data_IF_421477245173
#
_entry.id   IF_421477245173
#
_cell.length_a   1.000
_cell.length_b   1.000
_cell.length_c   1.000
_cell.angle_alpha   90.00
_cell.angle_beta   90.00
_cell.angle_gamma   90.00
#
_symmetry.space_group_name_H-M   'P 1'
#
loop_
_entity.id
_entity.type
_entity.pdbx_description
1 polymer ?
#
# COMPACT_ATOMS: atom_id res chain seq x y z
N UNK A 1 -11.38 11.01 -20.75
CA UNK A 1 -10.47 9.70 -20.95
C UNK A 1 -10.65 8.23 -20.17
N UNK A 2 -11.22 7.50 -20.68
CA UNK A 2 -11.20 5.88 -19.97
C UNK A 2 -9.67 5.98 -19.24
N UNK A 3 -9.20 5.54 -17.91
CA UNK A 3 -8.11 5.20 -17.70
C UNK A 3 -7.72 3.68 -17.85
N UNK A 4 -6.65 3.67 -18.28
CA UNK A 4 -5.66 2.55 -18.19
C UNK A 4 -5.78 1.43 -17.11
N UNK A 5 -5.70 0.28 -17.29
CA UNK A 5 -5.67 -0.45 -16.22
C UNK A 5 -3.61 0.15 -15.16
N UNK A 6 -3.43 0.26 -13.96
CA UNK A 6 -2.54 0.04 -13.37
C UNK A 6 -1.27 -0.74 -13.54
N UNK A 7 -0.07 -0.41 -14.34
CA UNK A 7 0.90 -1.76 -14.12
C UNK A 7 2.01 -1.27 -13.41
N UNK A 8 3.39 -2.60 -13.14
CA UNK A 8 4.17 -2.18 -12.57
C UNK A 8 4.67 -1.66 -12.66
N UNK A 9 5.09 -0.57 -11.75
CA UNK A 9 5.97 0.98 -12.13
C UNK A 9 5.35 1.50 -11.88
N UNK A 10 4.23 2.29 -12.43
CA UNK A 10 3.65 2.81 -12.21
C UNK A 10 3.39 3.94 -10.87
N UNK A 11 3.28 5.30 -10.75
CA UNK A 11 3.55 6.26 -9.93
C UNK A 11 2.03 6.39 -9.80
N UNK A 12 1.59 6.32 -8.62
CA UNK A 12 -0.15 6.32 -8.52
C UNK A 12 -0.03 7.16 -7.39
N UNK A 13 -1.49 7.93 -7.64
CA UNK A 13 -1.74 8.45 -6.38
C UNK A 13 -3.34 8.08 -6.09
N UNK A 14 -3.54 7.85 -4.66
CA UNK A 14 -4.49 7.51 -4.62
C UNK A 14 -4.95 7.80 -3.30
N UNK A 15 -6.05 7.95 -2.26
CA UNK A 15 -6.74 8.13 -0.91
C UNK A 15 -6.12 7.23 -0.16
N UNK A 16 -5.56 7.73 0.67
CA UNK A 16 -4.86 6.90 1.94
C UNK A 16 -6.86 5.78 2.52
N UNK A 17 -5.88 4.50 2.55
CA UNK A 17 -6.68 3.15 2.44
C UNK A 17 -7.28 2.98 3.80
N UNK A 18 -7.76 4.50 4.40
CA UNK A 18 -8.29 4.17 5.94
C UNK A 18 -9.05 2.76 5.84
N UNK A 19 -9.21 2.11 7.89
CA UNK A 19 -9.94 1.68 8.28
C UNK A 19 -11.12 2.56 7.94
N UNK A 20 -12.36 1.96 7.57
CA UNK A 20 -13.81 2.34 7.84
C UNK A 20 -13.93 2.46 9.07
N UNK A 21 -14.26 3.94 9.64
CA UNK A 21 -14.03 4.17 11.11
C UNK A 21 -12.98 4.24 11.92
N UNK A 22 -11.91 4.36 11.55
CA UNK A 22 -10.29 4.67 11.99
C UNK A 22 -10.48 6.62 11.75
N UNK A 23 -10.00 7.10 13.21
CA UNK A 23 -9.95 8.53 12.66
C UNK A 23 -8.64 9.14 12.26
N UNK A 24 -7.82 7.63 11.64
CA UNK A 24 -6.64 8.26 11.01
C UNK A 24 -6.77 8.32 9.88
N UNK A 25 -7.21 9.78 9.07
CA UNK A 25 -7.60 10.40 7.53
C UNK A 25 -8.89 10.82 7.69
N UNK A 26 -9.71 10.45 8.79
CA UNK A 26 -10.90 11.58 9.06
C UNK A 26 -10.75 12.95 9.08
N UNK A 27 -10.67 13.73 8.57
CA UNK A 27 -10.87 14.98 7.91
C UNK A 27 -9.61 15.53 7.49
N UNK A 28 -8.50 15.03 7.27
CA UNK A 28 -7.45 15.62 5.95
C UNK A 28 -7.43 14.67 4.90
N UNK A 29 -7.80 14.81 3.36
CA UNK A 29 -7.85 14.67 2.36
C UNK A 29 -6.42 14.70 1.82
N UNK A 30 -5.86 13.80 2.03
CA UNK A 30 -4.26 13.30 2.27
C UNK A 30 -4.06 12.21 1.00
N UNK A 31 -3.93 12.63 -0.23
CA UNK A 31 -3.53 11.87 -1.35
C UNK A 31 -2.00 11.43 -1.19
N UNK A 32 -1.86 10.05 -1.41
CA UNK A 32 -0.31 9.63 -1.36
C UNK A 32 0.08 9.12 -2.69
N UNK A 33 1.23 9.85 -2.90
CA UNK A 33 1.62 8.62 -3.95
C UNK A 33 2.61 7.83 -4.02
N UNK A 34 2.58 6.85 -4.85
CA UNK A 34 3.27 5.45 -4.29
C UNK A 34 3.86 4.92 -5.78
N UNK A 35 4.57 3.76 -5.64
CA UNK A 35 4.64 3.21 -7.23
C UNK A 35 3.96 1.81 -6.90
N UNK A 36 3.49 1.58 -7.85
CA UNK A 36 2.61 0.31 -7.55
C UNK A 36 3.73 -0.43 -7.87
N UNK A 37 4.02 -1.87 -7.37
CA UNK A 37 5.30 -2.61 -7.27
C UNK A 37 4.02 -4.23 -7.37
N UNK A 38 3.31 -4.47 -6.61
CA UNK A 38 2.32 -5.53 -7.28
C UNK A 38 0.88 -5.59 -7.67
N UNK A 39 0.40 -5.89 -8.46
CA UNK A 39 -1.03 -5.95 -9.35
C UNK A 39 -1.64 -7.12 -8.93
N UNK A 40 -3.13 -6.94 -9.31
CA UNK A 40 -3.89 -8.29 -8.98
C UNK A 40 -3.38 -9.62 -9.22
N UNK A 41 -3.57 -10.74 -8.62
CA UNK A 41 -2.94 -11.80 -8.71
C UNK A 41 -1.58 -12.14 -8.20
N UNK A 42 -0.69 -10.76 -8.27
CA UNK A 42 0.92 -11.16 -8.06
C UNK A 42 1.00 -11.95 -6.46
N UNK A 43 2.17 -12.19 -6.05
CA UNK A 43 2.76 -12.99 -5.59
C UNK A 43 4.09 -11.65 -5.03
N UNK A 44 4.24 -10.92 -3.91
CA UNK A 44 4.88 -9.70 -3.75
C UNK A 44 5.89 -10.11 -2.20
N UNK A 45 6.46 -9.93 -2.32
CA UNK A 45 8.23 -10.29 -1.27
C UNK A 45 8.95 -9.86 -1.16
N UNK A 46 9.67 -9.33 -0.14
CA UNK A 46 10.53 -8.91 0.22
C UNK A 46 11.42 -9.66 0.87
N UNK A 47 12.63 -9.51 0.29
CA UNK A 47 14.10 -10.57 1.06
C UNK A 47 15.11 -8.95 1.37
N UNK A 48 15.93 -8.95 2.32
CA UNK A 48 16.58 -7.70 2.80
C UNK A 48 16.56 -6.52 1.88
N UNK A 49 15.59 -6.08 1.82
CA UNK A 49 14.87 -4.55 1.12
C UNK A 49 15.25 -4.74 -0.02
N UNK A 50 15.10 -6.52 -0.71
CA UNK A 50 14.81 -6.23 -2.27
C UNK A 50 13.57 -7.06 -2.66
N UNK A 51 12.86 -6.60 -3.53
CA UNK A 51 11.55 -6.50 -4.10
C UNK A 51 11.49 -8.07 -4.84
N UNK A 52 10.95 -8.78 -4.41
CA UNK A 52 10.57 -10.31 -5.41
C UNK A 52 9.14 -9.88 -6.03
N UNK A 53 8.73 -10.51 -7.36
CA UNK A 53 7.65 -10.54 -7.60
C UNK A 53 7.48 -11.93 -8.41
N UNK A 54 6.48 -12.94 -7.96
CA UNK A 54 6.26 -14.09 -8.36
C UNK A 54 7.61 -14.67 -8.59
N UNK A 55 8.27 -14.92 -7.20
CA UNK A 55 9.88 -15.06 -7.38
C UNK A 55 11.24 -14.73 -7.90
N UNK A 56 10.55 -13.17 -9.22
CA UNK A 56 11.79 -12.89 -9.83
C UNK A 56 11.89 -11.25 -8.97
N UNK A 57 13.10 -11.63 -8.84
CA UNK A 57 13.85 -9.61 -8.15
C UNK A 57 12.98 -8.76 -9.28
N UNK A 58 12.59 -7.63 -8.64
CA UNK A 58 12.38 -6.40 -9.53
C UNK A 58 12.94 -5.38 -9.45
N UNK A 59 13.87 -5.38 -10.88
CA UNK A 59 15.11 -4.65 -10.93
C UNK A 59 15.24 -3.22 -11.01
N UNK A 60 13.78 -2.23 -11.34
CA UNK A 60 13.63 -1.32 -11.25
C UNK A 60 13.77 -0.18 -9.68
N UNK A 61 14.22 -1.15 -8.67
CA UNK A 61 14.29 -1.38 -7.27
C UNK A 61 15.77 -0.58 -7.04
N UNK A 62 16.53 -0.13 -7.93
CA UNK A 62 17.97 0.00 -8.22
C UNK A 62 18.26 1.40 -7.70
N UNK A 63 17.29 2.69 -8.13
CA UNK A 63 17.75 3.85 -7.72
C UNK A 63 16.68 4.37 -6.47
N UNK A 64 16.10 3.32 -5.34
CA UNK A 64 15.49 3.45 -4.09
C UNK A 64 17.18 3.85 -3.40
N UNK A 65 16.74 4.81 -2.45
CA UNK A 65 17.40 5.29 -1.79
C UNK A 65 17.39 4.47 -0.24
N UNK A 66 18.25 3.57 0.02
CA UNK A 66 18.49 2.63 1.49
C UNK A 66 18.76 3.97 1.91
N UNK A 67 18.41 4.76 3.10
CA UNK A 67 19.07 4.91 3.85
C UNK A 67 19.61 4.16 4.96
N UNK A 68 21.17 4.16 5.41
CA UNK A 68 21.70 3.26 6.19
C UNK A 68 20.33 3.15 7.68
N UNK A 69 20.48 1.99 8.39
CA UNK A 69 19.32 1.50 9.42
C UNK A 69 19.77 2.01 10.65
N UNK A 70 20.41 3.49 10.75
CA UNK A 70 20.65 4.16 11.76
C UNK A 70 19.46 4.79 11.99
N UNK A 71 18.31 4.63 12.98
CA UNK A 71 17.73 4.75 13.82
C UNK A 71 16.27 5.68 13.50
N UNK A 72 15.63 5.00 11.69
CA UNK A 72 13.61 5.06 12.05
C UNK A 72 13.18 4.13 12.72
N UNK A 73 13.18 4.42 14.52
CA UNK A 73 12.56 4.13 15.23
C UNK A 73 10.66 4.37 14.95
N UNK A 74 10.41 4.62 13.64
CA UNK A 74 8.72 5.12 13.38
C UNK A 74 8.53 3.41 14.13
N UNK A 75 8.07 3.73 15.66
CA UNK A 75 7.09 2.36 16.27
C UNK A 75 6.14 2.58 15.48
N UNK A 76 5.27 2.68 14.39
CA UNK A 76 3.90 2.26 14.38
C UNK A 76 3.63 0.23 14.87
N UNK A 77 3.10 0.93 15.54
CA UNK A 77 3.02 -0.81 16.02
C UNK A 77 1.82 -1.65 15.10
N UNK A 78 2.92 -2.60 14.61
CA UNK A 78 1.97 -3.44 12.94
C UNK A 78 2.54 -3.31 12.21
N UNK A 79 3.47 -3.66 10.91
CA UNK A 79 2.53 -4.26 9.81
C UNK A 79 1.49 -5.08 9.62
N UNK A 80 0.78 -4.52 9.28
CA UNK A 80 -0.64 -4.59 8.62
C UNK A 80 -0.45 -6.08 7.50
N UNK A 81 -1.22 -7.24 7.49
CA UNK A 81 -2.27 -7.49 8.48
C UNK A 81 -1.48 -8.79 9.36
N UNK A 82 -0.75 -9.28 9.79
CA UNK A 82 -0.45 -10.84 10.37
C UNK A 82 0.37 -10.23 11.12
N UNK A 83 -0.10 -10.49 13.05
CA UNK A 83 0.18 -10.62 13.85
C UNK A 83 1.37 -11.91 13.92
N UNK A 84 2.59 -11.87 14.58
CA UNK A 84 3.12 -13.20 14.68
C UNK A 84 3.45 -13.94 13.55
N UNK A 85 3.28 -13.25 12.47
CA UNK A 85 4.25 -13.44 11.14
C UNK A 85 5.94 -13.59 10.86
N UNK A 86 6.32 -12.25 11.86
CA UNK A 86 7.47 -11.86 12.21
C UNK A 86 8.13 -10.73 10.77
N UNK A 87 7.13 -10.66 10.06
CA UNK A 87 7.54 -9.26 8.92
C UNK A 87 7.65 -8.36 9.38
N UNK A 88 8.89 -7.39 8.54
CA UNK A 88 9.80 -6.37 8.83
C UNK A 88 9.52 -5.44 8.09
N UNK A 89 10.53 -4.52 8.07
CA UNK A 89 9.98 -3.47 6.64
C UNK A 89 11.11 -4.20 5.51
N UNK A 90 11.90 -5.00 5.68
CA UNK A 90 12.77 -5.52 4.94
C UNK A 90 12.80 -7.00 4.67
N UNK A 91 12.04 -7.68 5.41
CA UNK A 91 11.98 -9.07 5.27
C UNK A 91 10.23 -8.77 5.43
N UNK A 92 9.13 -9.13 4.23
CA UNK A 92 7.82 -9.43 4.46
C UNK A 92 7.21 -10.51 3.14
N UNK A 93 6.49 -10.79 3.36
CA UNK A 93 5.53 -12.07 2.72
C UNK A 93 6.53 -13.31 2.68
N UNK A 94 6.06 -13.93 1.42
CA UNK A 94 5.16 -14.14 0.55
C UNK A 94 3.80 -13.41 0.36
N UNK A 95 3.09 -12.39 0.02
CA UNK A 95 2.04 -12.43 0.18
C UNK A 95 0.91 -12.04 -1.24
N UNK A 96 0.16 -12.82 -1.49
CA UNK A 96 -0.37 -12.75 -3.29
C UNK A 96 -1.93 -11.12 -2.85
N UNK A 97 -1.49 -10.81 -4.36
CA UNK A 97 -2.27 -9.14 -4.44
C UNK A 97 -3.55 -10.07 -4.66
N UNK A 98 -4.76 -9.68 -3.97
CA UNK A 98 -6.34 -10.04 -3.53
C UNK A 98 -6.96 -9.50 -5.71
N UNK A 99 -7.71 -10.43 -5.95
CA UNK A 99 -7.72 -10.13 -7.32
C UNK A 99 -9.56 -10.13 -7.22
N UNK A 100 -9.87 -9.17 -8.62
CA UNK A 100 -12.07 -9.40 -8.28
C UNK A 100 -12.21 -10.48 -8.65
N UNK A 101 -13.39 -11.44 -8.07
CA UNK A 101 -13.64 -12.65 -8.42
C UNK A 101 -13.07 -13.84 -8.19
N UNK A 102 -11.66 -13.63 -7.25
CA UNK A 102 -10.80 -14.87 -6.66
C UNK A 102 -11.76 -14.90 -5.45
N UNK A 103 -11.73 -16.26 -5.68
CA UNK A 103 -12.69 -16.97 -4.14
C UNK A 103 -11.38 -17.69 -3.05
N UNK A 104 -11.73 -17.08 -2.16
CA UNK A 104 -10.63 -17.72 -1.17
C UNK A 104 -11.18 -18.22 -0.36
N UNK A 105 -10.62 -19.80 0.59
CA UNK A 105 -11.02 -19.98 1.67
C UNK A 105 -10.87 -19.09 2.99
N UNK A 106 -12.27 -19.24 3.70
CA UNK A 106 -11.90 -18.38 4.98
C UNK A 106 -12.22 -19.52 6.07
N UNK A 107 -11.01 -19.69 6.93
CA UNK A 107 -11.14 -20.41 8.24
C UNK A 107 -10.94 -19.63 9.31
N UNK A 108 -10.64 -20.25 10.16
CA UNK A 108 -10.58 -19.71 11.86
C UNK A 108 -8.95 -19.02 12.20
N UNK A 109 -8.35 -19.67 11.49
CA UNK A 109 -6.44 -19.69 11.42
C UNK A 109 -6.56 -18.64 10.62
N UNK A 110 -7.00 -18.18 9.22
CA UNK A 110 -6.90 -17.40 8.87
C UNK A 110 -7.31 -15.96 8.50
N UNK A 111 -8.69 -15.97 9.10
CA UNK A 111 -10.15 -15.11 9.32
C UNK A 111 -8.85 -13.91 9.85
N UNK A 112 -8.28 -13.37 10.81
CA UNK A 112 -7.41 -12.46 10.74
C UNK A 112 -6.78 -11.59 9.67
N UNK A 113 -6.25 -12.49 8.69
CA UNK A 113 -5.39 -12.01 7.79
C UNK A 113 -6.38 -11.07 6.48
N UNK A 114 -8.10 -11.33 6.52
CA UNK A 114 -9.34 -11.26 5.53
C UNK A 114 -9.85 -10.16 6.06
N UNK A 115 -9.54 -9.96 7.53
CA UNK A 115 -10.50 -9.03 8.41
C UNK A 115 -10.60 -7.66 7.68
N UNK A 116 -9.44 -6.99 7.62
CA UNK A 116 -8.97 -5.66 6.82
C UNK A 116 -9.90 -5.60 5.23
N UNK A 117 -9.50 -6.74 4.60
CA UNK A 117 -10.04 -6.80 2.94
C UNK A 117 -11.34 -6.63 2.91
N UNK A 118 -12.07 -7.59 3.74
CA UNK A 118 -13.51 -7.89 3.84
C UNK A 118 -13.75 -6.47 4.51
N UNK A 119 -13.55 -5.78 5.74
CA UNK A 119 -14.35 -4.45 6.21
C UNK A 119 -14.00 -3.29 5.59
N UNK A 120 -12.88 -3.49 4.51
CA UNK A 120 -12.87 -2.67 3.29
C UNK A 120 -13.88 -2.69 2.14
N UNK A 121 -14.12 -4.07 1.72
CA UNK A 121 -15.27 -4.09 0.59
C UNK A 121 -16.40 -4.67 1.95
N UNK A 122 -16.88 -3.64 2.77
CA UNK A 122 -18.08 -3.52 3.69
C UNK A 122 -18.63 -4.94 4.50
N UNK A 123 -17.52 -5.35 4.14
CA UNK A 123 -18.16 -6.96 5.22
C UNK A 123 -17.31 -7.18 6.37
N UNK A 124 -18.19 -7.50 7.22
CA UNK A 124 -17.83 -7.77 8.44
C UNK A 124 -17.83 -9.08 8.87
N UNK A 125 -16.42 -9.76 9.22
CA UNK A 125 -15.68 -11.13 9.30
C UNK A 125 -16.18 -11.02 10.89
N UNK A 126 -16.22 -12.26 11.29
CA UNK A 126 -16.08 -12.57 12.57
C UNK A 126 -15.69 -14.40 13.42
N UNK A 127 -15.09 -14.11 14.19
CA UNK A 127 -14.98 -15.58 14.25
C UNK A 127 -15.45 -16.31 15.53
N UNK A 128 -16.17 -17.14 15.62
CA UNK A 128 -17.10 -17.67 16.58
C UNK A 128 -16.23 -17.86 17.76
N UNK A 129 -17.07 -18.78 18.80
CA UNK A 129 -16.57 -19.62 20.08
C UNK A 129 -16.76 -20.81 19.70
N UNK A 130 -16.89 -21.63 18.65
CA UNK A 130 -17.32 -22.74 18.22
C UNK A 130 -16.27 -23.26 17.05
N UNK A 131 -15.46 -22.17 16.76
CA UNK A 131 -14.55 -21.59 15.79
C UNK A 131 -14.67 -21.62 13.83
N UNK A 132 -16.15 -21.63 13.93
CA UNK A 132 -16.77 -21.11 12.73
C UNK A 132 -16.31 -19.49 12.25
N UNK A 133 -16.68 -19.15 11.06
CA UNK A 133 -16.52 -18.03 11.01
C UNK A 133 -17.90 -17.30 10.09
N UNK A 134 -18.16 -16.14 10.53
CA UNK A 134 -19.50 -15.51 9.47
C UNK A 134 -19.26 -14.56 8.90
N UNK A 135 -19.76 -14.10 8.08
CA UNK A 135 -19.35 -12.34 7.43
C UNK A 135 -20.59 -12.09 7.13
N UNK A 136 -20.82 -11.20 7.73
CA UNK A 136 -22.41 -10.05 7.54
C UNK A 136 -23.28 -10.93 8.62
N UNK A 137 -23.16 -12.04 9.87
CA UNK A 137 -23.94 -12.58 10.41
C UNK A 137 -24.31 -14.10 9.50
N UNK A 138 -23.43 -14.53 8.54
CA UNK A 138 -23.83 -15.55 7.97
C UNK A 138 -23.05 -16.71 7.95
N UNK A 139 -22.83 -18.16 8.46
CA UNK A 139 -21.72 -18.92 8.33
C UNK A 139 -20.95 -19.36 7.06
N UNK A 140 -19.89 -19.27 6.68
CA UNK A 140 -19.24 -18.66 5.39
C UNK A 140 -17.96 -20.35 5.53
N UNK A 141 -17.56 -20.76 4.56
CA UNK A 141 -16.14 -21.34 4.04
C UNK A 141 -15.58 -20.49 3.11
N UNK A 142 -15.95 -19.60 2.45
CA UNK A 142 -14.85 -18.56 1.38
C UNK A 142 -16.04 -17.65 1.49
N UNK A 143 -15.39 -16.71 0.94
CA UNK A 143 -15.20 -15.65 0.17
C UNK A 143 -15.06 -15.11 -1.09
N UNK A 144 -15.59 -14.07 -1.46
CA UNK A 144 -15.60 -13.67 -3.68
C UNK A 144 -15.23 -12.06 -3.46
N UNK A 145 -13.53 -11.97 -3.39
CA UNK A 145 -13.14 -10.83 -3.23
C UNK A 145 -13.81 -9.63 -4.55
N UNK A 146 -14.08 -8.48 -4.53
CA UNK A 146 -14.79 -7.77 -4.16
C UNK A 146 -14.39 -6.60 -5.62
N UNK A 147 -13.20 -6.72 -5.48
CA UNK A 147 -12.28 -5.25 -5.64
C UNK A 147 -11.21 -6.09 -6.66
N UNK A 148 -10.39 -5.38 -7.34
CA UNK A 148 -9.27 -5.25 -7.51
C UNK A 148 -7.99 -5.11 -6.06
N UNK A 149 -6.83 -5.25 -6.19
CA UNK A 149 -5.92 -4.44 -5.05
C UNK A 149 -4.38 -4.67 -5.69
N UNK A 150 -4.16 -3.80 -5.45
CA UNK A 150 -2.31 -3.36 -5.79
C UNK A 150 -1.86 -3.38 -4.47
N UNK A 151 -0.47 -3.80 -4.46
CA UNK A 151 0.51 -3.48 -3.63
C UNK A 151 1.52 -2.05 -3.60
N UNK A 152 1.30 -1.04 -2.94
CA UNK A 152 2.11 0.04 -3.12
C UNK A 152 3.30 0.30 -2.45
N UNK A 153 4.95 0.70 -3.21
CA UNK A 153 6.04 1.16 -2.37
C UNK A 153 6.64 2.04 -2.31
N UNK A 154 6.88 2.89 -0.96
CA UNK A 154 7.46 4.39 -1.60
C UNK A 154 9.05 4.12 -1.65
N UNK A 155 9.19 4.83 -3.21
CA UNK A 155 10.65 4.71 -3.18
C UNK A 155 11.89 5.43 -2.29
N UNK A 156 11.02 5.84 -1.09
CA UNK A 156 12.56 6.37 0.38
C UNK A 156 11.56 4.90 0.93
N UNK A 157 11.99 3.94 0.67
CA UNK A 157 11.25 2.69 1.74
C UNK A 157 11.84 3.52 3.37
N UNK A 158 12.60 3.71 3.77
CA UNK A 158 12.80 3.67 5.42
C UNK A 158 12.12 5.23 6.00
N UNK A 159 11.63 5.52 5.27
CA UNK A 159 10.85 6.91 5.37
C UNK A 159 9.34 6.83 4.60
N UNK A 160 8.58 5.86 4.60
CA UNK A 160 7.55 5.56 3.39
C UNK A 160 6.91 4.70 4.18
N UNK A 161 5.72 5.45 5.03
CA UNK A 161 4.53 4.40 5.15
C UNK A 161 3.86 4.24 3.70
N UNK A 162 3.80 2.76 3.47
CA UNK A 162 3.30 2.38 2.32
C UNK A 162 2.43 0.63 2.39
N UNK A 163 2.34 0.26 1.97
CA UNK A 163 1.44 -1.07 1.94
C UNK A 163 1.53 -2.56 2.86
N UNK A 164 3.45 -1.76 3.35
CA UNK A 164 3.86 -2.96 4.40
C UNK A 164 3.42 -2.59 5.74
N UNK A 165 2.59 -1.77 6.07
CA UNK A 165 1.98 -0.95 7.02
C UNK A 165 0.31 -0.70 6.90
N UNK A 166 -0.33 -0.78 5.78
CA UNK A 166 -1.42 -0.89 5.64
C UNK A 166 -2.30 -2.30 4.69
N UNK A 167 -1.38 -2.66 4.47
CA UNK A 167 -2.08 -3.59 3.62
C UNK A 167 -1.98 -3.37 2.05
N UNK A 168 -3.05 -3.67 1.07
CA UNK A 168 -3.25 -3.70 -0.16
C UNK A 168 -4.39 -2.12 -0.34
N UNK A 169 -3.81 -1.56 -1.76
CA UNK A 169 -4.90 -0.26 -2.03
C UNK A 169 -5.95 -0.99 -2.55
N UNK A 170 -7.04 -0.93 -2.70
CA UNK A 170 -8.08 -1.28 -3.39
C UNK A 170 -7.75 -0.17 -4.61
N UNK A 171 -8.63 -0.86 -5.93
CA UNK A 171 -8.85 0.05 -7.10
C UNK A 171 -10.09 1.20 -6.81
N UNK A 172 -11.06 0.98 -6.46
CA UNK A 172 -11.57 2.35 -5.88
C UNK A 172 -11.01 3.30 -5.36
N UNK A 173 -10.28 3.10 -4.32
CA UNK A 173 -9.23 4.06 -4.17
C UNK A 173 -7.99 4.98 -4.77
N UNK A 174 -8.01 4.54 -6.40
CA UNK A 174 -7.09 4.93 -7.11
C UNK A 174 -7.64 6.56 -7.89
N UNK A 175 -7.16 7.36 -7.69
CA UNK A 175 -7.05 8.36 -7.67
C UNK A 175 -6.84 9.12 -9.13
N UNK A 176 -5.42 8.55 -9.12
CA UNK A 176 -4.77 8.31 -10.76
C UNK A 176 -3.62 7.74 -10.99
N UNK A 177 -2.63 7.70 -12.51
CA UNK A 177 -1.03 8.06 -12.78
C UNK A 177 -1.08 9.74 -12.43
N UNK A 178 0.53 9.87 -11.67
CA UNK A 178 1.54 10.83 -11.82
C UNK A 178 1.77 11.16 -12.84
N UNK A 179 1.23 11.61 -13.81
CA UNK A 179 1.82 11.13 -15.37
C UNK A 179 2.75 12.48 -15.44
N UNK A 180 3.10 13.63 -14.76
CA UNK A 180 4.22 14.34 -14.61
C UNK A 180 3.98 15.05 -13.11
N UNK A 181 5.28 15.23 -13.24
CA UNK A 181 5.86 16.09 -11.94
C UNK A 181 6.03 17.54 -11.88
N UNK A 182 4.36 17.89 -11.98
CA UNK A 182 4.17 19.47 -12.33
C UNK A 182 5.32 20.17 -11.33
N UNK A 183 5.27 19.55 -10.22
CA UNK A 183 6.02 20.69 -8.77
C UNK A 183 6.71 19.84 -7.43
N UNK A 184 7.79 20.64 -7.47
CA UNK A 184 8.44 19.96 -6.16
C UNK A 184 9.32 21.16 -5.30
N UNK A 185 8.83 21.06 -4.36
CA UNK A 185 9.53 21.86 -3.43
C UNK A 185 10.17 21.14 -1.95
N UNK A 186 10.97 21.79 -1.22
CA UNK A 186 11.38 21.03 0.19
C UNK A 186 10.39 21.44 1.41
N UNK A 187 9.51 20.63 1.74
CA UNK A 187 8.95 20.38 2.85
C UNK A 187 9.13 21.01 4.24
N UNK A 188 10.28 21.13 4.25
CA UNK A 188 10.89 21.82 6.16
C UNK A 188 11.17 23.15 5.67
N UNK A 189 10.82 24.32 4.53
CA UNK A 189 10.68 25.55 4.84
C UNK A 189 9.86 26.31 4.84
N UNK A 190 9.70 26.76 6.17
CA UNK A 190 9.10 27.62 6.59
C UNK A 190 7.45 27.96 5.16
N UNK A 191 6.66 28.56 5.15
CA UNK A 191 5.64 29.35 3.96
C UNK A 191 6.05 30.81 4.07
N UNK A 192 6.38 31.42 4.85
CA UNK A 192 6.63 32.83 5.48
C UNK A 192 8.08 33.30 4.90
N UNK A 193 9.09 32.08 4.77
CA UNK A 193 10.03 32.69 3.55
C UNK A 193 10.11 32.18 2.23
N UNK A 194 9.59 33.23 1.48
CA UNK A 194 9.29 33.12 0.07
C UNK A 194 10.48 32.76 -0.62
N UNK A 195 11.99 33.68 -0.27
CA UNK A 195 12.88 33.59 -1.22
C UNK A 195 14.04 32.10 -1.16
N UNK A 196 13.72 31.40 -0.20
CA UNK A 196 14.07 30.10 0.16
C UNK A 196 13.55 29.05 -0.51
N UNK A 197 11.93 29.22 -0.40
CA UNK A 197 10.98 28.64 -0.82
C UNK A 197 11.53 28.33 -2.59
N UNK A 198 11.33 29.67 -3.04
CA UNK A 198 12.02 29.74 -4.57
C UNK A 198 13.13 29.19 -4.96
N UNK A 199 13.99 28.83 -4.36
CA UNK A 199 15.29 28.90 -4.13
C UNK A 199 15.03 27.20 -4.22
N UNK A 200 14.51 26.58 -3.66
CA UNK A 200 14.31 25.16 -3.73
C UNK A 200 13.47 24.31 -4.52
N UNK A 201 13.12 24.97 -5.49
CA UNK A 201 12.84 24.29 -6.41
C UNK A 201 13.28 24.04 -7.33
N UNK A 202 12.95 22.63 -7.33
CA UNK A 202 14.05 21.66 -7.97
C UNK A 202 13.47 21.80 -9.95
N UNK A 203 14.17 22.71 -10.38
CA UNK A 203 13.86 22.78 -11.62
C UNK A 203 13.83 21.71 -12.61
N UNK A 204 14.72 21.20 -12.49
CA UNK A 204 14.89 19.57 -13.63
C UNK A 204 14.16 18.54 -13.38
N UNK A 205 13.29 19.07 -12.41
CA UNK A 205 12.16 17.95 -12.03
C UNK A 205 10.52 18.31 -12.52
N UNK A 206 10.58 19.94 -13.37
CA UNK A 206 9.30 20.30 -14.04
C UNK A 206 8.96 19.58 -15.04
N UNK A 207 8.28 19.08 -15.31
CA UNK A 207 7.56 18.59 -16.84
C UNK A 207 8.72 17.46 -17.23
N UNK A 208 9.50 16.42 -16.47
CA UNK A 208 9.54 15.83 -16.43
C UNK A 208 8.08 14.43 -16.45
N UNK A 209 8.06 13.89 -18.00
CA UNK A 209 7.02 12.83 -18.16
C UNK A 209 7.76 11.71 -17.24
N UNK A 210 7.13 10.97 -16.56
CA UNK A 210 6.66 9.87 -15.65
C UNK A 210 6.79 8.83 -16.63
N UNK A 211 7.76 7.63 -16.65
CA UNK A 211 8.16 6.85 -17.91
C UNK A 211 8.82 5.50 -17.20
#
# INVERSE_FOLDING_TARGET
MPWRDVRRGDIVVFEYPALAGSTEGEGNDVNYIKRCVGIPGDAVELRKGKVFINGRELLFSRNVKMTDPAGSSLRFGGAWPVPGSGFTEDDFGPVVVPRRGEVVRITADNAEEWKLLLHREGSELQVLQDGSVTIDGERVDSYTIKSNYYFMLGDNRHNSLDSRFWGFVPEENLIGEALMVYWSWDPDIALMDPMSKVQSIRWERIGMLVR
#
